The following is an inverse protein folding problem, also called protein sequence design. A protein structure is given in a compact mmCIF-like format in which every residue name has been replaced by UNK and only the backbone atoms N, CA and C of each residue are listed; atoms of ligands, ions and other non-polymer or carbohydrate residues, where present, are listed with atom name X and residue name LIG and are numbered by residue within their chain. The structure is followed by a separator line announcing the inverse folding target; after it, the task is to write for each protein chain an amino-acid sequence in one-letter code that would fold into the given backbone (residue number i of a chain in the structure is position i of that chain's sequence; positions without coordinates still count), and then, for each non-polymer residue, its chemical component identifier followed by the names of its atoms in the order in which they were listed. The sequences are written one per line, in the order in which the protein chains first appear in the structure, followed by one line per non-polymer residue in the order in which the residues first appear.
data_IF_913729930756
#
_entry.id   IF_913729930756
#
_cell.length_a   1.000
_cell.length_b   1.000
_cell.length_c   1.000
_cell.angle_alpha   90.00
_cell.angle_beta   90.00
_cell.angle_gamma   90.00
#
_symmetry.space_group_name_H-M   'P 1'
#
loop_
_entity.id
_entity.type
_entity.pdbx_description
1 polymer ?
#
# COMPACT_ATOMS: atom_id res chain seq x y z
N UNK A 1 23.68 -5.47 41.82
CA UNK A 1 23.48 -6.34 43.17
C UNK A 1 21.65 -6.54 42.74
N UNK A 2 21.39 -7.81 42.18
CA UNK A 2 21.52 -9.24 41.85
C UNK A 2 20.42 -9.66 40.90
N UNK A 3 20.94 -10.30 39.78
CA UNK A 3 20.58 -10.77 38.41
C UNK A 3 19.47 -12.33 39.32
N UNK A 4 17.99 -12.05 38.63
CA UNK A 4 17.63 -13.62 37.90
C UNK A 4 16.51 -13.13 37.48
N UNK A 5 15.76 -13.88 36.14
CA UNK A 5 15.54 -14.79 35.40
C UNK A 5 14.78 -15.96 35.02
N UNK A 6 14.33 -15.36 33.89
CA UNK A 6 13.44 -16.63 33.11
C UNK A 6 11.88 -17.10 34.21
N UNK A 7 10.84 -16.66 32.87
CA UNK A 7 10.04 -17.61 32.15
C UNK A 7 8.49 -16.71 31.37
N UNK A 8 8.83 -16.29 30.16
CA UNK A 8 7.89 -16.38 29.33
C UNK A 8 7.15 -17.53 28.64
N UNK A 9 6.01 -17.82 29.33
CA UNK A 9 4.99 -18.83 28.87
C UNK A 9 4.20 -17.32 27.85
N UNK A 10 4.15 -17.56 26.25
CA UNK A 10 3.28 -17.29 25.34
C UNK A 10 2.39 -18.48 25.20
N UNK A 11 1.08 -18.08 25.84
CA UNK A 11 0.05 -18.49 25.33
C UNK A 11 -0.91 -16.85 24.42
N UNK A 12 -0.62 -17.80 23.23
CA UNK A 12 -1.25 -17.31 21.87
C UNK A 12 -2.29 -17.46 21.85
N UNK A 13 -3.74 -17.13 22.36
CA UNK A 13 -4.61 -17.50 21.53
C UNK A 13 -5.32 -16.60 20.86
N UNK A 14 -4.97 -16.22 19.62
CA UNK A 14 -5.43 -14.91 19.11
C UNK A 14 -6.70 -15.94 18.36
N UNK A 15 -7.89 -15.66 18.70
CA UNK A 15 -9.56 -16.13 18.23
C UNK A 15 -9.31 -15.15 16.97
N UNK A 16 -8.88 -15.59 15.79
CA UNK A 16 -8.79 -16.42 14.58
C UNK A 16 -10.91 -16.18 14.27
N UNK A 17 -11.41 -15.48 13.70
CA UNK A 17 -12.56 -15.49 13.86
C UNK A 17 -13.21 -16.91 12.65
N UNK A 18 -13.65 -18.05 12.98
CA UNK A 18 -13.12 -19.09 11.98
C UNK A 18 -14.19 -18.78 11.31
N UNK A 19 -13.85 -18.75 9.84
CA UNK A 19 -14.80 -18.98 9.04
C UNK A 19 -14.91 -20.31 8.98
N UNK A 20 -16.01 -21.12 9.20
CA UNK A 20 -16.99 -22.08 9.53
C UNK A 20 -17.23 -22.05 8.13
N UNK A 21 -16.75 -22.67 6.82
CA UNK A 21 -17.41 -23.64 6.00
C UNK A 21 -17.67 -24.45 6.41
N UNK A 22 -19.16 -24.16 6.38
CA UNK A 22 -20.13 -24.98 6.54
C UNK A 22 -20.43 -26.42 6.10
N UNK A 23 -19.32 -27.11 6.16
CA UNK A 23 -19.42 -28.45 5.50
C UNK A 23 -21.13 -28.98 6.06
N UNK A 24 -21.70 -29.05 4.59
CA UNK A 24 -22.87 -29.96 4.41
C UNK A 24 -22.98 -31.32 4.80
N UNK A 25 -23.36 -31.80 5.71
CA UNK A 25 -23.40 -33.65 6.12
C UNK A 25 -25.00 -34.24 5.36
N UNK A 26 -25.01 -34.36 4.38
CA UNK A 26 -25.83 -35.67 4.08
C UNK A 26 -25.98 -36.95 4.47
N UNK A 27 -26.97 -37.20 5.10
CA UNK A 27 -27.37 -38.82 5.65
C UNK A 27 -27.73 -39.64 4.47
N UNK A 28 -26.93 -40.50 4.27
CA UNK A 28 -27.65 -42.07 3.46
C UNK A 28 -27.18 -42.20 3.85
N UNK A 29 -27.97 -43.51 4.43
CA UNK A 29 -28.00 -44.29 5.90
C UNK A 29 -27.05 -44.46 6.61
N UNK A 30 -26.49 -45.08 7.32
CA UNK A 30 -25.21 -45.44 8.42
C UNK A 30 -23.82 -44.60 8.13
N UNK A 31 -23.66 -44.02 6.93
CA UNK A 31 -22.34 -43.80 6.81
C UNK A 31 -22.41 -41.99 6.49
N UNK A 32 -21.95 -41.26 6.72
CA UNK A 32 -21.78 -39.53 6.90
C UNK A 32 -21.40 -39.27 5.76
N UNK A 33 -21.70 -38.59 4.60
CA UNK A 33 -20.90 -38.19 3.94
C UNK A 33 -20.82 -36.57 3.66
N UNK A 34 -19.15 -36.20 4.09
CA UNK A 34 -18.78 -35.50 3.73
C UNK A 34 -18.83 -34.24 2.23
N UNK A 35 -19.72 -33.49 2.13
CA UNK A 35 -19.79 -32.84 0.99
C UNK A 35 -18.29 -31.46 1.29
N UNK A 36 -17.43 -31.41 0.13
CA UNK A 36 -16.67 -30.54 0.32
C UNK A 36 -17.41 -28.85 0.42
N UNK A 37 -17.47 -27.78 0.80
CA UNK A 37 -17.57 -26.76 0.76
C UNK A 37 -16.67 -26.01 -0.54
N UNK A 38 -17.25 -24.97 -1.30
CA UNK A 38 -16.86 -24.07 -2.18
C UNK A 38 -15.59 -23.25 -1.48
N UNK A 39 -14.49 -23.25 -2.19
CA UNK A 39 -12.91 -23.24 -2.02
C UNK A 39 -13.37 -21.37 -2.75
N UNK A 40 -11.95 -20.35 -2.07
CA UNK A 40 -12.00 -19.54 -2.49
C UNK A 40 -11.75 -19.14 -4.00
N UNK A 41 -11.37 -19.89 -4.92
CA UNK A 41 -10.84 -20.24 -6.14
C UNK A 41 -12.29 -20.05 -7.02
N UNK A 42 -13.80 -20.66 -6.04
CA UNK A 42 -14.76 -20.74 -6.62
C UNK A 42 -15.16 -19.22 -6.60
N UNK A 43 -15.58 -18.71 -5.76
CA UNK A 43 -15.49 -17.69 -5.77
C UNK A 43 -15.49 -16.27 -6.30
N UNK A 44 -13.63 -16.29 -6.83
CA UNK A 44 -13.16 -15.95 -7.45
C UNK A 44 -14.02 -15.60 -9.21
N UNK A 45 -14.32 -17.20 -9.22
CA UNK A 45 -15.00 -17.37 -10.99
C UNK A 45 -16.53 -16.74 -11.06
N UNK A 46 -17.19 -16.55 -9.82
CA UNK A 46 -18.66 -15.77 -9.85
C UNK A 46 -18.88 -14.72 -10.57
N UNK A 47 -18.01 -13.54 -10.20
CA UNK A 47 -18.12 -12.26 -11.21
C UNK A 47 -16.98 -11.71 -11.43
N UNK A 48 -15.92 -12.17 -12.31
CA UNK A 48 -14.77 -11.47 -12.84
C UNK A 48 -14.88 -9.92 -13.76
N UNK A 49 -16.03 -10.02 -14.32
CA UNK A 49 -16.40 -8.79 -14.64
C UNK A 49 -16.63 -7.19 -14.11
N UNK A 50 -17.75 -7.62 -13.17
CA UNK A 50 -17.83 -6.52 -11.91
C UNK A 50 -16.50 -6.08 -10.77
N UNK A 51 -15.89 -7.09 -10.57
CA UNK A 51 -14.64 -6.50 -9.70
C UNK A 51 -13.35 -5.84 -10.88
N UNK A 52 -13.28 -6.78 -11.76
CA UNK A 52 -12.15 -5.65 -12.99
C UNK A 52 -12.61 -4.08 -13.58
N UNK A 53 -13.68 -3.96 -13.41
CA UNK A 53 -14.47 -2.70 -13.61
C UNK A 53 -14.31 -2.05 -12.53
N UNK A 54 -14.66 -1.76 -11.24
CA UNK A 54 -14.32 -1.23 -10.35
C UNK A 54 -13.36 -0.72 -9.74
N UNK A 55 -11.98 -1.94 -9.88
CA UNK A 55 -10.31 -1.62 -9.79
C UNK A 55 -9.99 -0.79 -10.77
N UNK A 56 -10.29 -1.00 -11.93
CA UNK A 56 -10.02 0.00 -13.39
C UNK A 56 -10.82 1.38 -13.11
N UNK A 57 -11.65 1.56 -12.69
CA UNK A 57 -12.15 3.25 -12.38
C UNK A 57 -11.43 3.87 -11.36
N UNK A 58 -11.25 2.79 -10.18
CA UNK A 58 -10.58 3.86 -9.03
C UNK A 58 -9.33 3.95 -9.65
N UNK A 59 -8.24 3.38 -10.59
CA UNK A 59 -6.98 3.58 -11.16
C UNK A 59 -6.85 4.59 -11.75
N UNK A 60 -8.15 4.68 -12.88
CA UNK A 60 -8.33 5.81 -13.33
C UNK A 60 -8.65 6.73 -12.99
N UNK A 61 -9.06 7.23 -11.77
CA UNK A 61 -9.60 8.11 -11.31
C UNK A 61 -8.19 8.81 -10.62
N UNK A 62 -7.34 8.13 -10.24
CA UNK A 62 -6.07 8.68 -9.24
C UNK A 62 -4.92 8.74 -10.69
N UNK A 63 -4.93 7.84 -11.30
CA UNK A 63 -3.92 9.01 -12.70
C UNK A 63 -4.42 10.16 -13.14
N UNK A 64 -5.93 10.51 -13.53
CA UNK A 64 -6.50 11.37 -13.64
C UNK A 64 -6.17 12.79 -12.77
N UNK A 65 -5.93 12.52 -11.36
CA UNK A 65 -5.93 13.69 -10.51
C UNK A 65 -4.22 13.76 -10.66
N UNK A 66 -3.40 12.74 -10.42
CA UNK A 66 -1.96 12.92 -10.51
C UNK A 66 -1.77 14.03 -11.85
N UNK A 67 -1.85 13.52 -12.74
CA UNK A 67 -2.02 14.12 -14.25
C UNK A 67 -2.24 15.50 -14.14
N UNK A 68 -3.50 16.00 -13.45
CA UNK A 68 -3.19 17.74 -13.02
C UNK A 68 -2.85 18.36 -12.32
N UNK A 69 -2.22 17.49 -11.20
CA UNK A 69 -1.48 18.03 -10.40
C UNK A 69 0.03 18.68 -11.34
N UNK A 70 0.38 17.59 -12.30
CA UNK A 70 1.96 17.45 -12.43
C UNK A 70 1.89 18.68 -13.51
N UNK A 71 0.39 19.01 -14.33
CA UNK A 71 0.29 19.92 -15.31
C UNK A 71 0.49 21.09 -14.80
N UNK A 72 -0.43 21.60 -13.25
CA UNK A 72 0.10 22.88 -12.25
C UNK A 72 1.53 22.98 -12.04
N UNK A 73 1.97 21.92 -12.24
CA UNK A 73 3.50 22.13 -11.46
C UNK A 73 4.40 22.68 -12.69
N UNK A 74 4.51 21.87 -13.90
CA UNK A 74 4.33 22.28 -15.36
C UNK A 74 4.69 23.82 -15.97
N UNK A 75 3.27 24.36 -15.63
CA UNK A 75 2.57 25.89 -15.84
C UNK A 75 3.46 26.70 -14.84
N UNK A 76 3.34 26.10 -13.55
CA UNK A 76 4.37 27.44 -12.49
C UNK A 76 6.10 27.19 -13.23
N UNK A 77 6.03 26.06 -13.20
CA UNK A 77 7.88 26.21 -14.23
C UNK A 77 7.69 26.81 -15.46
N UNK A 78 7.34 26.74 -16.04
CA UNK A 78 7.00 27.58 -17.29
C UNK A 78 6.96 29.23 -16.96
N UNK A 79 5.93 29.35 -15.83
CA UNK A 79 5.79 30.81 -15.49
C UNK A 79 7.03 31.34 -14.82
N UNK A 80 7.84 30.49 -14.27
CA UNK A 80 9.45 31.12 -13.63
C UNK A 80 10.30 31.23 -14.55
N UNK A 81 10.11 30.45 -15.71
CA UNK A 81 11.15 30.73 -16.83
C UNK A 81 10.95 31.95 -17.67
N UNK A 82 9.70 31.88 -17.91
CA UNK A 82 9.21 33.11 -18.71
C UNK A 82 9.51 34.71 -17.92
N UNK A 83 9.51 34.49 -16.90
CA UNK A 83 9.93 35.82 -15.51
C UNK A 83 11.26 36.18 -15.15
N UNK A 84 12.07 34.80 -15.69
CA UNK A 84 13.41 35.03 -15.59
C UNK A 84 14.31 35.23 -16.53
N UNK A 85 13.44 35.20 -18.03
CA UNK A 85 14.42 35.54 -19.10
C UNK A 85 13.72 37.23 -19.27
N UNK A 86 12.49 37.33 -18.81
CA UNK A 86 12.11 38.69 -18.91
C UNK A 86 12.98 39.76 -18.19
N UNK A 87 13.65 39.07 -16.93
CA UNK A 87 14.18 39.57 -15.84
C UNK A 87 16.15 40.17 -16.28
N UNK A 88 16.56 38.89 -16.86
CA UNK A 88 17.65 39.27 -17.83
C UNK A 88 17.19 40.00 -19.20
N UNK A 89 16.59 40.08 -19.49
CA UNK A 89 16.34 41.15 -20.68
C UNK A 89 16.01 42.53 -20.15
N UNK A 90 15.56 42.83 -18.99
CA UNK A 90 15.52 43.82 -18.31
C UNK A 90 16.87 44.21 -17.59
N UNK A 91 17.66 43.84 -17.63
CA UNK A 91 19.10 43.65 -16.87
C UNK A 91 19.96 43.89 -18.76
N UNK A 92 19.60 43.30 -19.49
CA UNK A 92 20.49 43.87 -20.26
C UNK A 92 20.48 45.16 -20.89
N UNK A 93 18.59 45.11 -21.20
CA UNK A 93 18.20 46.55 -21.74
C UNK A 93 19.19 47.82 -20.95
N UNK A 94 19.19 47.66 -19.21
CA UNK A 94 19.61 49.00 -18.26
C UNK A 94 21.20 48.65 -18.60
N UNK A 95 22.13 47.64 -18.64
CA UNK A 95 23.60 47.85 -18.70
C UNK A 95 23.62 48.39 -20.21
N UNK A 96 22.65 48.28 -21.75
CA UNK A 96 22.95 49.20 -22.86
C UNK A 96 22.12 50.68 -22.58
N UNK A 97 21.64 50.52 -21.79
CA UNK A 97 21.44 52.03 -21.23
C UNK A 97 22.45 52.88 -20.58
N UNK A 98 22.65 52.20 -19.60
CA UNK A 98 23.63 52.66 -18.77
C UNK A 98 24.87 53.14 -20.10
N UNK A 99 25.26 52.30 -20.73
CA UNK A 99 26.47 52.39 -21.71
C UNK A 99 26.19 53.73 -22.72
N UNK A 100 24.99 54.05 -23.18
CA UNK A 100 24.21 54.89 -23.71
C UNK A 100 24.68 56.01 -22.79
N UNK A 101 24.07 55.97 -22.08
CA UNK A 101 24.81 57.21 -20.96
C UNK A 101 25.93 57.45 -21.01
N UNK A 102 26.88 56.34 -20.58
CA UNK A 102 27.68 56.28 -20.53
C UNK A 102 28.28 57.25 -21.62
N UNK A 103 28.48 56.70 -22.72
CA UNK A 103 28.85 56.99 -24.40
C UNK A 103 28.48 58.91 -24.50
N UNK A 104 27.30 58.81 -23.90
CA UNK A 104 26.79 60.41 -24.29
C UNK A 104 27.27 61.48 -23.32
N UNK A 105 27.31 60.90 -21.95
CA UNK A 105 28.21 61.97 -21.06
C UNK A 105 29.98 61.37 -21.56
N UNK A 106 30.05 60.93 -22.24
CA UNK A 106 32.39 60.99 -23.24
C UNK A 106 32.38 61.71 -24.15
N UNK A 107 30.95 62.19 -24.91
CA UNK A 107 30.72 62.77 -25.88
C UNK A 107 30.66 64.40 -25.81
N UNK A 108 30.44 65.20 -24.51
CA UNK A 108 30.03 66.66 -24.81
C UNK A 108 31.45 67.24 -25.39
N UNK A 109 30.89 68.43 -26.49
CA UNK A 109 31.60 68.90 -27.02
C UNK A 109 32.14 70.12 -26.46
N UNK A 110 33.33 70.02 -25.18
CA UNK A 110 34.24 71.52 -25.05
C UNK A 110 35.09 71.48 -26.33
N UNK A 111 34.34 72.64 -26.48
CA UNK A 111 35.46 73.62 -28.37
C UNK A 111 36.11 74.49 -27.44
N UNK A 112 37.61 73.44 -27.86
CA UNK A 112 39.23 74.53 -27.98
C UNK A 112 39.96 73.87 -29.47
N UNK A 113 40.27 75.14 -29.90
CA UNK A 113 41.13 75.58 -30.95
C UNK A 113 41.91 74.61 -31.06
N UNK A 114 41.79 74.43 -32.62
CA UNK A 114 43.01 73.11 -33.06
C UNK A 114 44.00 73.96 -34.08
N UNK A 115 45.34 74.88 -33.25
CA UNK A 115 46.39 75.27 -33.74
C UNK A 115 47.61 73.96 -33.72
N UNK A 116 48.29 74.32 -34.81
CA UNK A 116 49.25 73.17 -35.02
C UNK A 116 51.04 72.97 -34.64
N UNK A 117 51.59 72.44 -34.06
CA UNK A 117 52.64 71.72 -33.35
C UNK A 117 53.90 72.30 -34.49
N UNK A 118 54.71 73.72 -34.27
CA UNK A 118 56.16 73.70 -34.66
C UNK A 118 56.60 74.48 -34.03
N UNK A 119 58.23 73.92 -34.18
CA UNK A 119 59.56 74.08 -33.70
C UNK A 119 60.21 75.54 -33.08
N UNK A 120 60.37 75.68 -32.23
CA UNK A 120 61.74 76.52 -31.79
C UNK A 120 62.25 76.53 -30.38
N UNK A 121 63.48 76.88 -30.46
CA UNK A 121 64.07 77.03 -29.26
C UNK A 121 63.98 78.08 -28.82
N UNK A 122 63.96 78.69 -27.34
CA UNK A 122 65.30 79.47 -26.57
C UNK A 122 64.98 80.05 -24.84
N UNK A 123 65.63 79.93 -24.25
CA UNK A 123 65.74 80.42 -22.98
C UNK A 123 65.65 82.11 -22.49
N UNK A 124 64.71 81.91 -21.81
CA UNK A 124 64.58 83.57 -20.86
C UNK A 124 64.36 82.78 -19.19
N UNK A 125 65.33 83.45 -18.44
CA UNK A 125 64.89 83.97 -17.37
C UNK A 125 64.29 85.26 -16.91
N UNK A 126 62.73 85.11 -16.93
CA UNK A 126 62.59 86.62 -16.15
C UNK A 126 61.68 86.21 -14.99
N UNK A 127 62.17 85.81 -13.87
CA UNK A 127 61.57 87.27 -12.84
C UNK A 127 60.49 88.32 -13.11
N UNK A 128 59.22 87.85 -12.87
CA UNK A 128 58.60 88.76 -11.75
C UNK A 128 57.71 88.69 -10.51
N UNK A 129 58.16 89.42 -9.41
CA UNK A 129 57.28 89.53 -8.52
C UNK A 129 56.26 90.38 -8.66
N UNK A 130 55.27 90.19 -8.43
CA UNK A 130 54.14 91.12 -8.02
C UNK A 130 52.92 90.51 -6.95
N UNK A 131 53.35 91.46 -5.54
CA UNK A 131 52.34 91.21 -4.32
C UNK A 131 51.48 92.35 -4.64
N UNK A 132 50.02 92.29 -4.79
CA UNK A 132 49.44 92.88 -4.36
C UNK A 132 47.71 92.31 -4.39
N UNK A 133 47.06 92.17 -2.83
CA UNK A 133 45.95 92.26 -2.82
C UNK A 133 44.83 92.67 -3.70
N UNK A 134 43.81 91.32 -3.99
CA UNK A 134 42.35 91.47 -3.90
C UNK A 134 42.02 90.65 -3.55
N UNK A 135 41.27 90.64 -2.20
CA UNK A 135 40.40 89.85 -1.50
C UNK A 135 39.06 89.42 -1.76
N UNK A 136 39.12 88.60 -3.08
CA UNK A 136 37.85 88.02 -3.30
C UNK A 136 38.13 86.89 -4.25
N UNK A 137 39.43 86.88 -4.88
CA UNK A 137 38.96 85.83 -5.87
C UNK A 137 39.42 84.51 -5.45
N UNK A 138 39.93 84.55 -3.95
CA UNK A 138 40.28 82.88 -2.92
C UNK A 138 38.92 82.60 -3.16
N UNK A 139 38.29 82.94 -2.03
CA UNK A 139 36.85 82.95 -1.77
C UNK A 139 36.08 82.49 -2.95
N UNK A 140 36.12 82.61 -4.37
CA UNK A 140 35.24 82.18 -5.38
C UNK A 140 36.07 80.77 -5.89
N UNK A 141 37.13 81.00 -6.12
CA UNK A 141 38.19 79.13 -6.38
C UNK A 141 37.65 78.40 -5.43
N UNK A 142 37.86 78.52 -3.54
CA UNK A 142 37.41 77.81 -2.65
C UNK A 142 36.39 77.46 -3.33
N UNK A 143 34.94 78.00 -3.16
CA UNK A 143 33.49 77.91 -3.23
C UNK A 143 33.29 77.22 -4.92
N UNK A 144 34.14 77.16 -5.96
CA UNK A 144 34.22 76.33 -7.20
C UNK A 144 34.87 75.18 -6.89
N UNK A 145 35.86 75.12 -5.59
CA UNK A 145 36.42 73.92 -5.45
C UNK A 145 35.14 73.11 -4.57
N UNK A 146 34.73 73.21 -3.91
CA UNK A 146 33.48 72.85 -2.88
C UNK A 146 32.61 72.17 -3.88
N UNK A 147 31.63 73.49 -4.59
CA UNK A 147 30.72 72.83 -5.72
C UNK A 147 31.13 71.77 -6.09
N UNK A 148 32.11 71.63 -6.65
CA UNK A 148 32.47 70.60 -7.40
C UNK A 148 33.02 68.78 -6.50
N UNK A 149 33.61 69.37 -5.39
CA UNK A 149 33.81 68.34 -4.52
C UNK A 149 31.73 67.65 -3.99
N UNK A 150 31.13 68.69 -3.81
CA UNK A 150 29.67 68.37 -3.82
C UNK A 150 28.92 67.70 -4.68
N UNK A 151 29.23 68.32 -6.22
CA UNK A 151 28.75 67.36 -7.13
C UNK A 151 29.39 66.31 -7.21
N UNK A 152 30.70 65.99 -7.37
CA UNK A 152 31.40 64.47 -7.04
C UNK A 152 30.91 63.55 -6.26
N UNK A 153 30.79 64.25 -5.19
CA UNK A 153 29.43 63.78 -4.17
C UNK A 153 28.69 63.13 -3.79
N UNK A 154 27.66 63.90 -5.18
CA UNK A 154 26.53 63.78 -5.49
C UNK A 154 26.38 62.94 -6.65
N UNK A 155 27.18 62.94 -7.69
CA UNK A 155 27.69 61.82 -8.00
C UNK A 155 27.72 60.73 -8.15
N UNK A 156 29.09 60.50 -6.86
CA UNK A 156 28.83 58.98 -6.10
C UNK A 156 28.26 58.64 -5.45
N UNK A 157 26.91 59.39 -5.06
CA UNK A 157 25.60 59.06 -4.39
C UNK A 157 24.97 58.27 -5.40
N UNK A 158 24.50 58.47 -6.56
CA UNK A 158 23.95 58.77 -7.05
C UNK A 158 23.98 57.14 -7.87
N UNK A 159 25.37 56.58 -8.22
CA UNK A 159 25.97 55.70 -8.40
C UNK A 159 25.44 54.64 -7.53
N UNK A 160 26.07 54.75 -6.03
CA UNK A 160 25.73 53.43 -5.68
C UNK A 160 24.68 53.58 -5.08
N UNK A 161 23.66 54.49 -5.44
CA UNK A 161 22.16 54.42 -5.51
C UNK A 161 21.68 53.63 -6.40
N UNK A 162 22.03 53.85 -7.39
CA UNK A 162 21.74 52.88 -8.84
C UNK A 162 21.80 51.58 -8.60
N UNK A 163 23.35 51.31 -7.82
CA UNK A 163 24.27 49.98 -8.05
C UNK A 163 22.96 49.52 -6.60
N UNK A 164 22.86 50.01 -5.63
CA UNK A 164 21.51 49.37 -4.34
C UNK A 164 20.32 48.73 -4.95
N UNK A 165 19.95 50.01 -5.75
CA UNK A 165 18.43 49.29 -6.52
C UNK A 165 18.57 48.28 -7.25
N UNK A 166 19.56 48.29 -7.83
CA UNK A 166 19.97 46.88 -8.97
C UNK A 166 20.25 45.33 -7.53
N UNK A 167 21.14 46.11 -7.18
CA UNK A 167 21.36 44.48 -5.84
C UNK A 167 20.13 44.14 -5.15
N UNK A 168 18.91 45.31 -4.59
CA UNK A 168 17.74 44.95 -4.15
C UNK A 168 16.39 44.24 -5.24
N UNK A 169 17.00 44.51 -6.53
CA UNK A 169 16.16 43.69 -7.62
C UNK A 169 16.51 42.52 -7.57
N UNK A 170 17.95 42.70 -7.47
CA UNK A 170 17.83 40.97 -7.82
C UNK A 170 17.96 40.07 -6.60
N UNK A 171 17.98 40.78 -5.17
CA UNK A 171 17.51 39.86 -3.92
C UNK A 171 16.06 39.74 -4.12
N UNK A 172 15.22 40.57 -4.04
CA UNK A 172 14.29 40.44 -4.50
C UNK A 172 13.63 39.08 -5.41
N UNK A 173 14.33 39.29 -6.75
CA UNK A 173 14.12 38.00 -7.67
C UNK A 173 14.54 36.80 -6.76
N UNK A 174 15.52 36.70 -6.40
CA UNK A 174 16.34 35.16 -5.71
C UNK A 174 15.11 35.07 -4.70
N UNK A 175 14.66 36.10 -3.81
CA UNK A 175 13.34 36.05 -2.16
C UNK A 175 12.17 34.96 -2.92
N UNK A 176 11.93 35.60 -4.38
CA UNK A 176 10.69 34.77 -5.23
C UNK A 176 11.06 33.38 -5.47
N UNK A 177 12.43 32.91 -5.89
CA UNK A 177 12.75 31.59 -6.56
C UNK A 177 12.83 30.94 -5.51
N UNK A 178 13.05 31.65 -3.97
CA UNK A 178 12.99 30.68 -3.10
C UNK A 178 11.88 30.45 -2.10
N UNK A 179 11.15 31.34 -2.46
CA UNK A 179 9.51 31.33 -1.61
C UNK A 179 8.86 29.74 -2.86
N UNK A 180 8.90 30.24 -4.04
CA UNK A 180 8.51 29.18 -5.20
C UNK A 180 9.36 27.85 -5.09
N UNK A 181 10.51 27.50 -4.27
CA UNK A 181 11.23 26.20 -4.24
C UNK A 181 10.49 25.70 -2.63
N UNK A 182 10.26 26.43 -2.22
CA UNK A 182 9.60 26.24 -0.71
C UNK A 182 8.00 25.69 -0.84
N UNK A 183 7.44 26.32 -1.61
CA UNK A 183 6.03 25.81 -2.08
C UNK A 183 6.36 24.76 -2.44
N UNK A 184 7.46 24.42 -3.49
CA UNK A 184 7.70 22.72 -4.75
C UNK A 184 7.41 21.98 -2.95
N UNK A 185 8.64 22.15 -2.21
CA UNK A 185 9.11 21.05 -1.39
C UNK A 185 7.60 21.19 -0.19
N UNK A 186 7.15 21.75 -0.01
CA UNK A 186 5.95 21.49 0.88
C UNK A 186 4.97 20.94 0.45
N UNK A 187 4.43 21.25 -0.87
CA UNK A 187 3.96 20.16 -2.11
C UNK A 187 3.82 18.81 -1.85
N UNK A 188 5.47 18.46 -2.42
CA UNK A 188 6.42 17.29 -2.19
C UNK A 188 6.55 16.21 -1.05
N UNK A 189 6.65 17.18 0.09
CA UNK A 189 5.90 16.46 1.21
C UNK A 189 4.75 15.99 1.21
N UNK A 190 4.16 16.87 1.62
CA UNK A 190 2.31 16.94 1.63
C UNK A 190 2.21 15.60 0.68
N UNK A 191 2.49 15.18 -0.63
CA UNK A 191 2.27 14.42 -1.42
C UNK A 191 3.15 12.56 -0.48
N UNK A 192 4.56 12.74 -0.58
CA UNK A 192 4.90 11.42 0.27
C UNK A 192 4.46 11.29 1.32
N UNK A 193 4.32 12.43 2.21
CA UNK A 193 2.98 11.84 3.25
C UNK A 193 1.49 11.44 3.30
N UNK A 194 1.27 11.35 1.91
CA UNK A 194 -0.27 10.88 1.69
C UNK A 194 0.14 9.20 1.05
N UNK A 195 1.84 9.10 0.13
CA UNK A 195 1.88 7.80 -0.28
C UNK A 195 2.51 6.98 0.58
N UNK A 196 3.04 7.42 1.99
CA UNK A 196 3.41 6.89 3.02
C UNK A 196 2.55 6.14 3.56
N UNK A 197 1.23 7.23 4.06
CA UNK A 197 -0.14 6.80 4.37
C UNK A 197 -0.98 5.83 3.63
N UNK A 198 -0.76 5.91 2.56
CA UNK A 198 -1.22 4.82 1.50
C UNK A 198 -0.91 3.42 0.93
N UNK A 199 0.68 3.06 1.51
CA UNK A 199 1.38 2.53 1.69
C UNK A 199 1.45 1.62 3.06
N UNK A 200 1.37 2.25 4.43
CA UNK A 200 1.17 1.73 5.34
C UNK A 200 -0.47 1.03 5.46
N UNK A 201 -1.10 1.33 4.66
CA UNK A 201 -3.21 0.45 4.82
C UNK A 201 -2.81 -0.53 3.78
N UNK A 202 -2.19 -0.24 2.25
CA UNK A 202 -1.56 -1.66 1.78
C UNK A 202 -0.55 -2.99 2.50
N UNK A 203 0.14 -2.62 2.86
CA UNK A 203 0.93 -3.02 4.18
C UNK A 203 -0.19 -4.23 4.74
N UNK A 204 -0.57 -3.44 5.90
CA UNK A 204 -1.77 -4.08 6.68
C UNK A 204 -2.54 -4.88 6.37
N UNK A 205 -3.19 -4.56 4.91
CA UNK A 205 -3.90 -5.16 4.01
C UNK A 205 -3.46 -6.29 3.47
N UNK A 206 -2.03 -6.67 3.22
CA UNK A 206 -1.10 -7.10 2.35
C UNK A 206 -0.92 -8.14 3.96
N UNK A 207 -0.09 -8.41 4.73
CA UNK A 207 -0.15 -8.45 6.17
C UNK A 207 -1.04 -9.39 6.83
N UNK A 208 -2.81 -8.77 6.72
CA UNK A 208 -3.79 -9.65 6.94
C UNK A 208 -4.06 -10.96 6.28
N UNK A 209 -3.87 -10.50 4.59
CA UNK A 209 -4.26 -11.76 3.73
C UNK A 209 -2.83 -13.07 3.92
N UNK A 210 -1.41 -12.59 4.09
CA UNK A 210 -0.72 -13.20 4.58
C UNK A 210 -0.94 -14.11 5.29
N UNK A 211 -1.20 -13.29 6.27
CA UNK A 211 -2.08 -14.44 7.89
C UNK A 211 -2.79 -15.59 7.41
N UNK A 212 -4.10 -14.77 7.03
CA UNK A 212 -4.95 -16.08 6.40
C UNK A 212 -4.27 -17.08 5.50
N UNK A 213 -3.52 -16.81 4.60
CA UNK A 213 -3.07 -17.52 3.52
C UNK A 213 -2.38 -18.90 4.33
N UNK A 214 -1.56 -18.15 5.56
CA UNK A 214 -0.92 -19.21 6.23
C UNK A 214 -1.49 -19.92 7.29
N UNK A 215 -2.68 -19.50 7.34
CA UNK A 215 -3.78 -20.35 8.18
C UNK A 215 -3.79 -21.34 7.55
N UNK A 216 -4.59 -21.15 6.22
CA UNK A 216 -5.33 -22.08 4.90
C UNK A 216 -4.09 -23.28 4.35
N UNK A 217 -3.10 -22.62 4.33
CA UNK A 217 -2.01 -23.69 4.34
C UNK A 217 -2.17 -24.43 5.17
N UNK A 218 -1.57 -24.10 6.66
CA UNK A 218 -1.33 -24.95 7.92
C UNK A 218 -2.64 -26.18 7.78
N UNK A 219 -4.16 -25.91 7.78
CA UNK A 219 -5.41 -26.43 7.78
C UNK A 219 -5.21 -27.30 6.47
N UNK A 220 -4.57 -27.27 5.08
CA UNK A 220 -4.67 -27.92 4.34
C UNK A 220 -3.59 -28.83 4.33
N UNK A 221 -2.59 -28.53 4.87
CA UNK A 221 -1.39 -29.47 5.40
C UNK A 221 -2.10 -30.39 6.28
N UNK A 222 -2.71 -30.05 7.57
CA UNK A 222 -3.35 -30.68 8.37
C UNK A 222 -4.35 -31.84 8.07
N UNK A 223 -5.18 -31.60 6.77
CA UNK A 223 -5.98 -32.19 6.24
C UNK A 223 -5.17 -33.69 5.30
N UNK A 224 -3.89 -32.88 4.74
CA UNK A 224 -3.06 -34.22 3.80
C UNK A 224 -2.73 -34.84 4.61
N UNK A 225 -2.05 -34.29 5.54
CA UNK A 225 -1.53 -35.58 6.89
C UNK A 225 -2.82 -36.41 7.11
N UNK A 226 -3.38 -36.02 7.45
CA UNK A 226 -4.91 -36.88 7.63
C UNK A 226 -5.04 -38.16 7.18
N UNK A 227 -5.22 -37.40 5.62
CA UNK A 227 -5.85 -38.05 4.39
C UNK A 227 -4.13 -39.70 4.51
N UNK A 228 -3.08 -39.14 4.60
CA UNK A 228 -1.86 -39.90 4.63
C UNK A 228 -1.95 -41.28 5.58
N UNK A 229 -2.23 -40.74 6.96
CA UNK A 229 -2.38 -41.32 7.79
C UNK A 229 -3.67 -42.33 7.53
N UNK A 230 -4.75 -42.09 7.30
CA UNK A 230 -5.68 -43.01 6.92
C UNK A 230 -5.18 -43.84 5.69
N UNK A 231 -4.77 -43.41 4.42
CA UNK A 231 -4.53 -44.41 3.96
C UNK A 231 -3.46 -45.73 4.27
N UNK A 232 -2.52 -45.04 5.54
CA UNK A 232 -1.61 -45.81 6.10
C UNK A 232 -2.04 -46.78 6.95
N UNK A 233 -3.13 -46.13 7.80
CA UNK A 233 -3.73 -47.13 8.71
C UNK A 233 -4.75 -48.33 7.92
N UNK A 234 -5.40 -47.60 7.14
CA UNK A 234 -6.07 -48.89 6.25
C UNK A 234 -5.36 -50.00 5.42
N UNK A 235 -4.17 -49.68 5.42
CA UNK A 235 -3.10 -50.73 4.53
C UNK A 235 -3.25 -50.50 2.75
N UNK A 236 -3.61 -49.12 2.79
CA UNK A 236 -4.01 -48.75 1.55
C UNK A 236 -2.76 -47.98 0.99
N UNK A 237 -2.07 -48.43 -0.55
CA UNK A 237 -0.86 -48.18 -1.08
C UNK A 237 -1.30 -47.39 -2.68
N UNK A 238 -0.72 -46.33 -2.73
CA UNK A 238 -1.28 -45.75 -4.46
C UNK A 238 0.04 -46.18 -5.24
N UNK A 239 -0.75 -46.61 -5.97
CA UNK A 239 -0.04 -47.33 -7.73
C UNK A 239 -0.42 -45.95 -8.23
N UNK A 240 0.92 -45.56 -9.35
CA UNK A 240 0.91 -45.01 -10.18
C UNK A 240 1.28 -45.42 -11.49
N UNK A 241 0.12 -45.15 -12.40
CA UNK A 241 -0.08 -45.85 -14.03
C UNK A 241 1.24 -44.85 -14.54
N UNK A 242 2.55 -45.34 -14.56
CA UNK A 242 3.79 -44.96 -15.58
C UNK A 242 3.19 -44.49 -17.18
N UNK A 243 2.83 -43.74 -17.26
CA UNK A 243 2.11 -43.08 -18.88
C UNK A 243 3.81 -42.84 -19.54
N UNK A 244 4.05 -43.59 -20.55
CA UNK A 244 5.27 -43.10 -21.34
C UNK A 244 4.83 -41.53 -21.74
N UNK A 245 5.73 -40.46 -21.74
CA UNK A 245 6.10 -39.03 -22.37
C UNK A 245 6.05 -39.01 -24.02
N UNK A 246 4.11 -38.57 -23.99
CA UNK A 246 3.57 -38.23 -25.51
C UNK A 246 4.82 -37.52 -25.46
N UNK A 247 5.47 -37.57 -27.05
CA UNK A 247 6.06 -36.68 -27.95
C UNK A 247 5.76 -35.08 -28.05
N UNK A 248 4.71 -34.95 -27.11
CA UNK A 248 3.82 -33.53 -27.06
C UNK A 248 3.92 -32.72 -26.34
N UNK A 249 5.00 -32.81 -25.11
CA UNK A 249 5.45 -31.68 -24.44
C UNK A 249 4.14 -31.61 -23.27
N UNK A 250 3.09 -32.66 -23.31
CA UNK A 250 2.13 -32.03 -22.19
C UNK A 250 1.67 -33.36 -21.10
N UNK A 251 2.74 -32.84 -19.85
CA UNK A 251 2.60 -33.85 -18.77
C UNK A 251 1.62 -34.13 -18.46
N UNK A 252 0.62 -34.80 -18.64
CA UNK A 252 -0.42 -35.20 -17.74
C UNK A 252 -0.21 -35.98 -16.45
N UNK A 253 -0.69 -35.43 -15.45
CA UNK A 253 -0.48 -35.89 -13.88
C UNK A 253 -0.58 -37.57 -13.89
N UNK A 254 0.16 -38.78 -13.75
CA UNK A 254 0.47 -39.73 -13.68
C UNK A 254 -1.02 -40.32 -12.93
N UNK A 255 -2.22 -41.20 -13.56
CA UNK A 255 -3.22 -41.73 -13.02
C UNK A 255 -2.72 -42.47 -11.88
N UNK A 256 -3.26 -42.19 -10.78
CA UNK A 256 -3.64 -42.53 -9.23
C UNK A 256 -4.34 -43.50 -9.39
N UNK A 257 -4.06 -44.49 -8.53
CA UNK A 257 -5.01 -45.67 -7.72
C UNK A 257 -5.36 -46.09 -6.59
N UNK A 258 -6.01 -46.12 -5.64
CA UNK A 258 -5.10 -46.41 -3.97
C UNK A 258 -5.75 -47.77 -4.02
N UNK A 259 -5.12 -48.69 -3.64
CA UNK A 259 -5.48 -50.39 -3.67
C UNK A 259 -5.05 -50.85 -2.26
N UNK A 260 -5.13 -52.21 -1.85
CA UNK A 260 -4.63 -52.64 -0.27
C UNK A 260 -3.49 -52.77 -1.17
N UNK A 261 -2.39 -53.18 0.34
CA UNK A 261 -0.88 -53.51 0.23
C UNK A 261 -0.72 -55.32 -0.84
N UNK A 262 -1.87 -56.11 -0.21
CA UNK A 262 -1.93 -56.84 -0.79
C UNK A 262 -2.63 -57.01 -2.40
N UNK A 263 -3.20 -56.40 -3.05
CA UNK A 263 -3.81 -56.16 -4.42
C UNK A 263 -2.73 -55.79 -5.06
N UNK A 264 -1.61 -54.32 -4.54
CA UNK A 264 -0.07 -53.89 -5.13
C UNK A 264 0.47 -55.16 -5.29
N UNK A 265 0.65 -56.25 -4.35
CA UNK A 265 1.73 -56.50 -4.74
C UNK A 265 1.01 -58.27 -5.41
N UNK A 266 0.08 -58.23 -5.87
CA UNK A 266 -0.25 -59.47 -6.63
C UNK A 266 -0.41 -58.86 -7.95
N UNK A 267 -0.87 -57.28 -8.23
CA UNK A 267 -0.35 -56.72 -9.22
C UNK A 267 0.95 -56.62 -9.74
N UNK A 268 1.69 -56.63 -8.80
CA UNK A 268 3.01 -56.86 -9.49
C UNK A 268 3.22 -58.26 -10.24
N UNK A 269 3.08 -59.31 -9.81
CA UNK A 269 3.36 -60.75 -10.19
C UNK A 269 2.53 -60.83 -11.43
N UNK A 270 1.25 -59.89 -11.70
CA UNK A 270 0.79 -59.87 -12.94
C UNK A 270 1.99 -59.54 -14.03
N UNK A 271 2.50 -58.87 -14.06
CA UNK A 271 3.96 -58.53 -15.21
C UNK A 271 3.37 -57.10 -15.77
N UNK A 272 4.28 -56.35 -16.37
CA UNK A 272 4.31 -54.80 -17.25
C UNK A 272 2.42 -54.56 -17.61
N UNK A 273 2.39 -53.80 -17.70
CA UNK A 273 1.26 -52.84 -18.22
C UNK A 273 0.36 -52.04 -16.91
N UNK A 274 -0.44 -51.54 -18.30
CA UNK A 274 -1.49 -50.67 -17.10
C UNK A 274 -1.93 -51.38 -16.21
N UNK A 275 -3.26 -50.63 -15.33
CA UNK A 275 -4.00 -51.51 -14.03
C UNK A 275 -4.87 -52.20 -14.70
N UNK A 276 -5.58 -51.58 -15.67
CA UNK A 276 -6.70 -52.98 -16.67
C UNK A 276 -5.92 -53.63 -17.71
N UNK A 277 -4.77 -54.00 -18.20
CA UNK A 277 -4.08 -54.65 -18.44
C UNK A 277 -3.82 -56.11 -17.38
N UNK A 278 -2.99 -55.64 -16.75
CA UNK A 278 -2.77 -56.32 -15.58
C UNK A 278 -4.01 -57.01 -15.19
N UNK A 279 -5.05 -56.71 -15.06
CA UNK A 279 -6.05 -57.23 -14.08
C UNK A 279 -6.98 -58.34 -15.37
N UNK A 280 -6.98 -57.76 -16.31
CA UNK A 280 -7.37 -58.39 -17.78
C UNK A 280 -6.36 -59.92 -17.38
N UNK A 281 -5.33 -60.06 -17.36
CA UNK A 281 -4.87 -61.11 -17.41
C UNK A 281 -5.46 -62.25 -16.00
N UNK A 282 -5.21 -61.55 -15.18
CA UNK A 282 -6.11 -62.20 -14.02
C UNK A 282 -7.40 -62.83 -14.25
N UNK A 283 -8.31 -62.29 -14.88
CA UNK A 283 -9.82 -62.67 -15.75
C UNK A 283 -9.01 -64.04 -16.47
N UNK A 284 -8.31 -63.85 -17.24
CA UNK A 284 -8.04 -65.00 -18.23
C UNK A 284 -7.46 -66.25 -17.47
N UNK A 285 -6.59 -65.87 -16.95
CA UNK A 285 -6.01 -67.31 -15.73
C UNK A 285 -7.17 -68.07 -14.84
N UNK A 286 -7.68 -66.50 -14.50
CA UNK A 286 -9.23 -67.66 -13.46
C UNK A 286 -10.26 -68.04 -14.44
N UNK A 287 -10.39 -67.36 -15.73
CA UNK A 287 -11.35 -68.31 -16.59
C UNK A 287 -10.81 -69.50 -16.82
N UNK A 288 -9.50 -69.73 -17.07
CA UNK A 288 -9.41 -70.99 -17.36
C UNK A 288 -9.07 -71.91 -16.51
N UNK A 289 -8.47 -71.98 -15.10
CA UNK A 289 -8.94 -72.48 -13.62
C UNK A 289 -10.54 -72.71 -13.85
N UNK A 290 -11.20 -72.52 -13.79
CA UNK A 290 -12.49 -72.63 -13.68
C UNK A 290 -12.99 -73.42 -14.38
N UNK A 291 -12.64 -73.33 -15.83
CA UNK A 291 -12.40 -74.63 -17.12
C UNK A 291 -12.11 -75.45 -16.11
N UNK A 292 -10.86 -75.69 -15.99
CA UNK A 292 -9.61 -77.17 -15.37
C UNK A 292 -10.78 -77.88 -13.99
N UNK A 293 -11.31 -76.67 -13.49
CA UNK A 293 -11.93 -76.96 -12.53
C UNK A 293 -13.64 -77.68 -12.63
N UNK A 294 -14.40 -77.34 -13.62
CA UNK A 294 -15.52 -77.76 -14.39
C UNK A 294 -15.17 -79.18 -15.14
N UNK A 295 -14.17 -79.08 -15.62
CA UNK A 295 -14.01 -80.12 -16.52
C UNK A 295 -12.98 -81.59 -15.47
N UNK A 296 -12.33 -81.61 -14.54
CA UNK A 296 -12.05 -82.32 -13.50
C UNK A 296 -13.89 -82.23 -12.50
N UNK A 297 -14.48 -81.64 -12.43
CA UNK A 297 -15.68 -81.87 -12.02
C UNK A 297 -16.76 -83.28 -12.42
N UNK A 298 -16.68 -82.81 -13.67
CA UNK A 298 -17.00 -83.82 -14.52
C UNK A 298 -16.41 -84.81 -14.73
N UNK A 299 -15.60 -85.15 -14.67
CA UNK A 299 -14.13 -86.50 -14.54
C UNK A 299 -14.85 -87.24 -13.42
N UNK A 300 -15.05 -86.42 -11.81
CA UNK A 300 -15.23 -86.87 -10.81
C UNK A 300 -16.73 -87.10 -10.74
N UNK A 301 -17.67 -86.18 -11.24
CA UNK A 301 -19.43 -86.74 -11.34
C UNK A 301 -19.14 -87.88 -11.87
N UNK A 302 -18.87 -87.86 -13.55
CA UNK A 302 -18.57 -89.43 -13.95
C UNK A 302 -18.08 -90.52 -13.26
N UNK A 303 -16.93 -90.34 -12.04
CA UNK A 303 -16.65 -91.68 -11.34
C UNK A 303 -17.28 -91.75 -9.99
N UNK A 304 -18.26 -90.52 -10.20
CA UNK A 304 -19.02 -90.64 -8.53
C UNK A 304 -20.52 -91.46 -8.92
N UNK A 305 -20.97 -91.06 -10.52
CA UNK A 305 -22.26 -91.59 -10.96
C UNK A 305 -22.06 -93.29 -11.09
N UNK A 306 -20.86 -93.29 -11.53
CA UNK A 306 -20.37 -95.23 -11.51
C UNK A 306 -20.52 -95.12 -10.16
N UNK A 307 -20.59 -94.83 -8.76
CA UNK A 307 -20.11 -95.13 -7.75
C UNK A 307 -21.72 -95.59 -6.88
N UNK A 308 -22.90 -94.48 -6.89
CA UNK A 308 -24.14 -94.25 -6.32
C UNK A 308 -25.25 -93.87 -6.56
N UNK A 309 -25.94 -94.81 -6.51
CA UNK A 309 -27.33 -94.32 -6.64
C UNK A 309 -27.53 -93.79 -4.99
N UNK A 310 -28.62 -93.18 -4.64
CA UNK A 310 -29.21 -92.24 -3.66
C UNK A 310 -30.00 -92.67 -2.56
N UNK A 311 -29.83 -91.99 -1.71
CA UNK A 311 -30.97 -92.40 -0.23
C UNK A 311 -30.32 -91.42 0.81
N UNK A 312 -31.43 -89.90 0.89
CA UNK A 312 -32.28 -89.40 1.86
C UNK A 312 -30.92 -89.22 3.12
N UNK A 313 -31.13 -88.05 3.87
CA UNK A 313 -32.18 -86.88 4.12
C UNK A 313 -32.41 -86.65 5.48
N UNK A 314 -32.13 -85.83 6.54
CA UNK A 314 -32.50 -85.90 8.04
C UNK A 314 -32.27 -84.52 8.38
N UNK A 315 -32.84 -83.95 8.77
CA UNK A 315 -33.17 -82.48 9.65
C UNK A 315 -32.57 -82.70 11.23
N UNK A 316 -32.20 -82.04 11.85
CA UNK A 316 -31.80 -81.49 13.48
C UNK A 316 -32.67 -80.11 13.53
N UNK A 317 -33.21 -80.95 14.83
CA UNK A 317 -33.81 -79.77 15.90
C UNK A 317 -32.53 -79.23 16.80
N UNK A 318 -32.49 -78.42 17.43
CA UNK A 318 -31.53 -77.82 18.60
C UNK A 318 -32.43 -77.24 19.78
N UNK A 319 -31.98 -77.30 21.01
CA UNK A 319 -33.36 -76.98 21.80
C UNK A 319 -32.63 -75.54 22.36
N UNK A 320 -33.89 -74.69 23.23
CA UNK A 320 -33.99 -73.43 23.66
C UNK A 320 -33.20 -72.98 25.01
N UNK A 321 -32.27 -71.48 24.70
CA UNK A 321 -31.95 -71.11 25.60
C UNK A 321 -32.57 -69.94 26.67
N UNK A 322 -32.52 -70.77 27.91
CA UNK A 322 -33.02 -69.78 28.98
C UNK A 322 -31.96 -69.01 29.66
N UNK A 323 -30.81 -69.13 29.39
CA UNK A 323 -29.36 -68.78 29.78
C UNK A 323 -29.35 -67.47 29.49
N UNK A 324 -30.06 -66.73 27.98
CA UNK A 324 -29.44 -65.70 27.44
C UNK A 324 -30.41 -64.43 28.48
N UNK A 325 -31.52 -64.48 28.99
CA UNK A 325 -32.27 -63.28 29.48
C UNK A 325 -31.58 -62.48 30.44
N UNK A 326 -31.43 -63.04 31.50
CA UNK A 326 -30.75 -62.65 32.81
C UNK A 326 -29.35 -61.98 32.40
N UNK A 327 -28.50 -62.13 31.54
CA UNK A 327 -27.30 -61.99 31.64
C UNK A 327 -27.05 -60.61 30.29
N UNK A 328 -28.67 -59.85 29.46
CA UNK A 328 -28.64 -59.51 28.26
C UNK A 328 -30.01 -58.46 29.64
N UNK A 329 -30.72 -58.50 30.33
CA UNK A 329 -30.95 -57.55 31.67
C UNK A 329 -29.60 -57.06 32.42
N UNK A 330 -29.13 -57.69 32.85
CA UNK A 330 -27.53 -56.91 33.69
C UNK A 330 -26.72 -55.93 32.51
N UNK A 331 -26.85 -56.64 31.41
CA UNK A 331 -25.79 -55.76 30.30
C UNK A 331 -26.57 -54.59 30.14
N UNK A 332 -28.23 -54.40 29.63
CA UNK A 332 -28.74 -53.64 29.39
C UNK A 332 -28.83 -52.72 30.96
N UNK A 333 -28.85 -53.07 32.12
CA UNK A 333 -28.60 -52.17 33.43
C UNK A 333 -27.55 -51.26 32.97
N UNK A 334 -26.18 -52.29 32.89
CA UNK A 334 -25.18 -51.41 33.05
C UNK A 334 -25.12 -50.41 32.02
N UNK A 335 -25.33 -50.71 30.73
CA UNK A 335 -25.82 -49.47 29.30
C UNK A 335 -26.59 -48.35 30.05
N UNK A 336 -27.43 -48.80 30.45
CA UNK A 336 -28.35 -47.81 31.15
C UNK A 336 -27.33 -46.70 31.71
N UNK A 337 -26.95 -47.48 32.94
CA UNK A 337 -26.42 -46.68 33.88
C UNK A 337 -25.23 -45.66 33.23
N UNK A 338 -24.21 -46.07 32.37
CA UNK A 338 -23.41 -45.45 31.59
C UNK A 338 -23.41 -43.91 30.86
N UNK A 339 -25.07 -44.43 29.69
CA UNK A 339 -25.58 -43.24 29.21
C UNK A 339 -26.24 -42.65 30.32
N UNK A 340 -26.77 -42.88 31.54
CA UNK A 340 -27.18 -41.59 32.70
C UNK A 340 -25.83 -40.77 33.07
N UNK A 341 -24.76 -41.53 33.08
CA UNK A 341 -23.94 -40.62 33.60
C UNK A 341 -23.32 -39.61 32.49
N UNK A 342 -23.43 -40.17 30.96
CA UNK A 342 -22.84 -39.61 29.93
C UNK A 342 -23.61 -38.32 29.98
N UNK A 343 -25.13 -38.68 29.89
CA UNK A 343 -26.00 -37.35 29.46
C UNK A 343 -26.35 -36.39 30.78
N UNK A 344 -25.83 -36.70 32.09
CA UNK A 344 -25.40 -35.94 33.09
C UNK A 344 -24.43 -35.05 33.12
N UNK A 345 -23.49 -35.43 32.77
CA UNK A 345 -22.22 -34.75 32.16
C UNK A 345 -21.92 -33.52 31.20
N UNK A 346 -22.66 -34.29 30.01
CA UNK A 346 -23.24 -33.17 29.18
C UNK A 346 -24.61 -32.32 29.30
N UNK A 347 -25.02 -32.58 30.23
CA UNK A 347 -25.74 -31.51 30.48
C UNK A 347 -24.95 -30.37 31.79
N UNK A 348 -24.10 -30.99 32.23
CA UNK A 348 -23.16 -30.13 33.19
C UNK A 348 -22.05 -28.76 32.41
N UNK A 349 -21.50 -29.88 31.27
CA UNK A 349 -21.03 -29.01 29.97
C UNK A 349 -22.20 -27.95 29.57
N UNK A 350 -23.04 -28.53 28.89
CA UNK A 350 -24.18 -27.46 28.37
C UNK A 350 -24.45 -26.44 28.88
N UNK A 351 -24.94 -26.50 30.65
CA UNK A 351 -24.81 -25.56 31.52
C UNK A 351 -23.76 -24.54 31.92
N UNK A 352 -22.17 -25.17 31.63
CA UNK A 352 -21.04 -24.36 31.81
C UNK A 352 -21.03 -23.69 30.64
N UNK A 353 -21.52 -23.76 29.64
CA UNK A 353 -21.16 -23.31 27.91
C UNK A 353 -22.22 -22.34 27.79
N UNK A 354 -23.79 -22.23 28.59
CA UNK A 354 -24.36 -21.24 28.43
C UNK A 354 -24.50 -20.03 29.56
N UNK A 355 -23.55 -20.43 30.76
CA UNK A 355 -23.00 -19.40 31.65
C UNK A 355 -21.89 -18.45 30.60
N UNK A 356 -21.06 -19.26 29.96
CA UNK A 356 -19.85 -18.76 29.06
C UNK A 356 -20.61 -17.28 27.97
N UNK A 357 -21.69 -18.52 27.29
CA UNK A 357 -22.50 -17.25 26.07
C UNK A 357 -22.74 -15.88 26.98
N UNK A 358 -23.94 -16.29 27.91
CA UNK A 358 -24.42 -15.23 28.46
C UNK A 358 -23.15 -14.14 28.94
N UNK A 359 -22.26 -14.63 29.13
CA UNK A 359 -20.80 -13.59 29.83
C UNK A 359 -20.31 -12.54 28.61
N UNK A 360 -20.60 -13.53 27.25
CA UNK A 360 -19.67 -13.07 26.22
C UNK A 360 -21.10 -12.26 25.45
N UNK A 361 -22.34 -12.37 25.67
CA UNK A 361 -23.55 -11.34 24.96
C UNK A 361 -23.25 -10.26 25.91
N UNK A 362 -23.48 -10.42 26.97
CA UNK A 362 -22.94 -8.95 28.04
C UNK A 362 -21.59 -8.00 28.09
N UNK A 363 -20.55 -8.67 27.29
CA UNK A 363 -19.71 -8.36 26.62
C UNK A 363 -19.42 -7.73 25.29
N UNK A 364 -20.36 -8.73 24.56
CA UNK A 364 -20.75 -7.42 23.22
C UNK A 364 -21.21 -6.45 23.12
N UNK A 365 -22.55 -6.35 24.15
CA UNK A 365 -23.27 -5.62 24.33
C UNK A 365 -22.56 -4.05 25.33
N UNK A 366 -21.98 -4.62 25.72
CA UNK A 366 -20.54 -2.86 26.26
C UNK A 366 -19.49 -2.71 25.45
N UNK A 367 -19.05 -3.48 24.00
CA UNK A 367 -18.29 -2.99 23.75
C UNK A 367 -19.00 -2.80 22.56
N UNK A 368 -20.47 -2.89 22.15
CA UNK A 368 -21.32 -1.92 21.02
C UNK A 368 -21.37 -0.53 21.67
N UNK A 369 -21.78 -0.66 22.65
CA UNK A 369 -22.74 0.32 23.52
C UNK A 369 -20.93 1.79 23.57
N UNK A 370 -19.88 1.00 23.29
CA UNK A 370 -18.55 1.45 23.08
C UNK A 370 -18.32 2.06 22.22
N UNK A 371 -18.35 1.24 20.68
CA UNK A 371 -18.17 1.86 19.74
C UNK A 371 -19.59 2.51 19.21
N UNK A 372 -20.28 2.51 19.51
CA UNK A 372 -21.74 3.77 19.60
C UNK A 372 -21.23 5.21 19.96
N UNK A 373 -20.75 5.01 21.14
CA UNK A 373 -20.21 6.55 21.86
C UNK A 373 -19.09 6.87 20.91
N UNK A 374 -18.11 6.15 20.98
CA UNK A 374 -17.19 6.16 19.65
C UNK A 374 -17.29 6.90 18.58
N UNK A 375 -18.22 6.21 17.92
CA UNK A 375 -18.42 7.00 16.62
C UNK A 375 -19.18 8.74 16.53
N UNK A 376 -20.22 8.58 17.77
CA UNK A 376 -20.69 9.85 17.73
C UNK A 376 -19.90 10.82 18.75
N UNK A 377 -18.77 10.82 19.31
CA UNK A 377 -17.83 11.10 19.68
C UNK A 377 -16.93 12.20 18.40
N UNK A 378 -16.55 11.06 17.04
CA UNK A 378 -15.71 11.78 15.92
C UNK A 378 -17.05 11.83 15.00
N UNK A 379 -18.25 12.25 14.88
CA UNK A 379 -19.40 12.61 14.38
C UNK A 379 -19.03 14.24 14.71
N UNK A 380 -19.46 14.45 15.91
CA UNK A 380 -19.26 15.40 16.76
C UNK A 380 -18.13 16.13 16.38
N UNK A 381 -16.85 15.82 16.46
CA UNK A 381 -15.20 16.13 16.15
C UNK A 381 -15.36 16.69 14.38
N UNK A 382 -16.07 15.55 13.59
CA UNK A 382 -16.30 16.34 12.34
C UNK A 382 -16.60 17.57 11.77
N UNK A 383 -17.55 17.71 12.49
CA UNK A 383 -18.91 18.85 12.55
C UNK A 383 -18.15 20.05 13.09
N UNK A 384 -17.68 20.12 14.37
CA UNK A 384 -16.57 20.74 14.79
C UNK A 384 -15.31 21.49 13.92
N UNK A 385 -14.76 20.79 13.28
CA UNK A 385 -13.60 20.45 12.51
C UNK A 385 -14.17 21.49 10.48
N UNK A 386 -15.50 21.25 10.20
CA UNK A 386 -16.00 21.63 9.73
C UNK A 386 -16.11 23.40 9.60
N UNK A 387 -16.44 23.44 11.04
CA UNK A 387 -17.24 24.51 11.47
C UNK A 387 -15.79 25.93 12.06
N UNK A 388 -14.44 25.48 12.51
CA UNK A 388 -13.22 25.83 12.47
C UNK A 388 -12.93 26.01 11.44
N UNK A 389 -13.09 25.32 10.34
CA UNK A 389 -12.26 25.35 8.99
C UNK A 389 -13.28 26.82 8.22
N UNK A 390 -14.33 26.87 8.17
CA UNK A 390 -14.89 27.92 7.87
C UNK A 390 -14.87 29.17 8.45
N UNK A 391 -14.56 29.41 9.68
CA UNK A 391 -14.09 30.45 10.90
C UNK A 391 -12.99 30.88 10.11
N UNK A 392 -12.42 29.83 10.12
CA UNK A 392 -10.58 30.35 9.55
C UNK A 392 -10.36 30.97 8.55
N UNK A 393 -11.65 30.56 6.99
CA UNK A 393 -11.51 31.37 6.33
C UNK A 393 -12.27 32.36 6.38
N UNK A 394 -13.20 32.55 6.85
CA UNK A 394 -13.72 33.84 7.40
C UNK A 394 -12.68 35.16 7.84
N UNK A 395 -12.00 34.45 9.06
CA UNK A 395 -10.54 35.31 9.39
C UNK A 395 -9.51 35.61 8.52
N UNK A 396 -9.51 35.01 7.80
CA UNK A 396 -8.52 35.25 6.27
C UNK A 396 -8.81 36.32 5.59
N UNK A 397 -9.76 36.07 5.47
CA UNK A 397 -10.68 37.00 4.07
C UNK A 397 -10.86 38.30 4.91
N UNK A 398 -11.07 38.52 6.00
CA UNK A 398 -11.22 39.99 7.34
C UNK A 398 -9.65 40.48 6.96
N UNK A 399 -8.99 39.35 7.54
CA UNK A 399 -7.54 40.02 7.27
C UNK A 399 -6.79 40.29 5.96
N UNK A 400 -7.56 39.83 4.78
CA UNK A 400 -7.12 40.34 3.16
C UNK A 400 -8.03 42.10 3.19
N UNK A 401 -8.90 41.98 3.67
CA UNK A 401 -10.19 43.04 3.69
C UNK A 401 -9.07 44.67 4.44
N UNK A 402 -8.61 44.24 6.11
CA UNK A 402 -8.12 44.99 6.69
C UNK A 402 -6.20 45.20 5.99
N UNK A 403 -5.65 44.17 5.28
CA UNK A 403 -4.44 44.87 4.78
C UNK A 403 -4.44 45.55 3.49
N UNK A 404 -5.89 45.11 2.97
CA UNK A 404 -6.07 46.04 1.45
C UNK A 404 -6.67 47.80 2.41
N UNK A 405 -7.61 47.91 2.83
CA UNK A 405 -7.92 49.27 3.86
C UNK A 405 -6.52 49.67 4.18
N UNK A 406 -5.55 49.24 5.12
CA UNK A 406 -4.22 49.42 5.55
C UNK A 406 -3.49 50.31 4.16
N UNK A 407 -3.33 49.22 3.52
CA UNK A 407 -2.38 49.69 2.53
C UNK A 407 -3.06 51.16 2.01
N UNK A 408 -4.31 51.35 1.49
CA UNK A 408 -5.43 52.79 1.29
C UNK A 408 -4.47 54.00 1.78
N UNK A 409 -5.15 53.46 3.32
CA UNK A 409 -4.51 54.66 4.56
C UNK A 409 -3.38 54.87 4.36
N UNK A 410 -2.18 54.18 4.18
CA UNK A 410 -0.75 54.45 3.89
C UNK A 410 -0.30 55.26 2.94
N UNK A 411 -1.30 55.24 1.97
CA UNK A 411 -0.92 55.91 0.31
C UNK A 411 -1.64 57.10 1.11
N UNK A 412 -2.70 57.29 1.37
CA UNK A 412 -3.17 58.26 1.52
C UNK A 412 -2.30 59.37 3.10
N UNK A 413 -1.64 58.98 3.68
CA UNK A 413 -0.65 59.64 4.85
C UNK A 413 0.40 59.61 3.90
N UNK A 414 0.83 59.25 3.14
CA UNK A 414 2.12 59.66 2.18
C UNK A 414 1.91 60.71 1.59
N UNK A 415 0.75 60.62 0.96
CA UNK A 415 0.13 61.87 0.06
C UNK A 415 0.09 62.81 1.12
N UNK A 416 -0.13 63.19 2.29
CA UNK A 416 -0.56 64.61 3.26
C UNK A 416 1.17 65.08 3.73
N UNK A 417 1.88 63.68 3.77
CA UNK A 417 3.32 63.85 3.99
C UNK A 417 4.27 64.53 3.31
N UNK A 418 3.84 64.50 2.03
CA UNK A 418 4.64 65.12 0.69
C UNK A 418 3.68 66.32 0.73
N UNK A 419 2.70 66.33 0.82
CA UNK A 419 1.95 67.73 0.86
C UNK A 419 2.14 68.77 1.70
N UNK A 420 2.66 68.07 3.16
CA UNK A 420 3.15 68.97 4.03
C UNK A 420 4.54 69.43 4.04
N UNK A 421 5.09 68.54 3.44
CA UNK A 421 6.45 68.76 2.97
C UNK A 421 7.07 69.89 1.63
N UNK A 422 5.71 70.00 1.20
CA UNK A 422 6.15 71.16 -0.33
C UNK A 422 5.53 72.25 0.71
N UNK A 423 4.79 72.70 1.32
CA UNK A 423 4.15 73.51 2.48
C UNK A 423 5.45 74.04 3.21
N UNK A 424 5.99 73.16 3.42
CA UNK A 424 7.35 73.37 4.45
C UNK A 424 8.43 74.08 3.68
N UNK A 425 8.44 74.03 2.59
CA UNK A 425 9.50 74.49 1.57
C UNK A 425 9.13 75.87 0.92
N UNK A 426 7.86 76.37 0.92
CA UNK A 426 6.98 77.20 1.14
C UNK A 426 7.36 78.51 1.86
N UNK A 427 7.58 77.78 3.31
CA UNK A 427 7.62 79.18 4.32
C UNK A 427 8.66 78.93 4.81
#
# INVERSE_FOLDING_TARGET
MVFFGVNARFSADGSVDKMVGVQKSKFIGHLTVLIRSPSISDCLYENPKANVLLVTAISLSKKHAEARLWAKRQARAEAREIRMRELERQQKEQEENADRQFDMLSSEPTSLVRTPRSTGRFLSSRRSSEDSLEDGGGSFRELRHELKEVEEKFRKAMIANAQLDNDKSAQTYQLGLFKDRLEELEEEHSQLKREHRDKCREYQTLKSVCAKLKDDLAFVKYELDERDRLIAEKGLVIVAEEVPADEDGTHRPPRKALVSAENANLLETAGDGSLDVRLSRFLKEKTEMQDQISHLKLELEEEKSKRRKPSSGGALNGPSSDCDYDDIQREASKMLSDWKFRAQKAEQDAATLQATVARLESQVIRYKTAAETSEQSEEALKTEKRKLQREAREALNRVEELETSNTHLLKRLDKLKNAKSALLKEL
#
